data_IF_538061161199
#
_entry.id   IF_538061161199
#
_cell.length_a   1.000
_cell.length_b   1.000
_cell.length_c   1.000
_cell.angle_alpha   90.00
_cell.angle_beta   90.00
_cell.angle_gamma   90.00
#
_symmetry.space_group_name_H-M   'P 1'
#
loop_
_entity.id
_entity.type
_entity.pdbx_description
1 polymer ?
#
# COMPACT_ATOMS: atom_id res chain seq x y z
N UNK A 1 7.22 24.50 -3.51
CA UNK A 1 5.71 24.43 -3.45
C UNK A 1 5.12 23.77 -2.03
N UNK A 2 4.34 24.27 -2.05
CA UNK A 2 3.74 23.58 -0.44
C UNK A 2 2.94 22.21 -1.08
N UNK A 3 3.39 21.29 -0.33
CA UNK A 3 2.84 19.62 -0.41
C UNK A 3 2.32 19.69 1.00
N UNK A 4 1.40 18.44 1.09
CA UNK A 4 0.65 17.57 2.07
C UNK A 4 0.85 16.69 1.89
N UNK A 5 1.85 15.88 3.21
CA UNK A 5 2.11 14.49 3.43
C UNK A 5 1.34 14.10 4.09
N UNK A 6 0.23 12.61 3.52
CA UNK A 6 -0.86 11.95 4.89
C UNK A 6 0.06 10.65 4.56
N UNK A 7 -0.16 10.53 6.47
CA UNK A 7 0.79 9.03 6.72
C UNK A 7 -0.37 8.04 6.87
N UNK A 8 -0.26 7.42 6.24
CA UNK A 8 -1.56 5.92 6.40
C UNK A 8 -0.45 4.36 7.33
N UNK A 9 0.49 4.68 7.27
CA UNK A 9 1.38 3.47 7.77
C UNK A 9 1.05 3.45 9.28
N UNK A 10 0.98 1.96 9.07
CA UNK A 10 0.96 1.32 10.48
C UNK A 10 1.63 0.28 11.15
N UNK A 11 2.40 0.47 12.42
CA UNK A 11 3.66 0.03 13.16
C UNK A 11 3.31 -1.71 12.80
N UNK A 12 4.01 -2.32 12.14
CA UNK A 12 4.15 -4.05 11.91
C UNK A 12 3.21 -4.57 11.39
N UNK A 13 2.74 -3.42 10.39
CA UNK A 13 1.51 -4.52 9.10
C UNK A 13 2.42 -4.58 7.89
N UNK A 14 1.51 -5.65 7.68
CA UNK A 14 2.02 -7.08 6.53
C UNK A 14 1.06 -6.17 5.36
N UNK A 15 1.85 -6.74 4.02
CA UNK A 15 1.14 -6.74 2.99
C UNK A 15 0.15 -6.82 2.47
N UNK A 16 -0.44 -8.26 3.33
CA UNK A 16 -1.86 -8.64 3.47
C UNK A 16 -2.81 -7.83 4.23
N UNK A 17 -2.63 -6.88 5.05
CA UNK A 17 -2.47 -5.77 5.92
C UNK A 17 -3.32 -4.37 5.37
N UNK A 18 -2.03 -4.44 4.58
CA UNK A 18 -2.36 -3.03 3.78
C UNK A 18 -2.77 -3.48 2.75
N UNK A 19 -2.93 -4.22 1.80
CA UNK A 19 -4.03 -4.82 0.95
C UNK A 19 -5.81 -5.24 1.25
N UNK A 20 -5.90 -4.91 2.06
CA UNK A 20 -7.16 -5.33 2.96
C UNK A 20 -7.81 -3.53 3.26
N UNK A 21 -6.52 -2.65 3.68
CA UNK A 21 -7.25 -1.49 3.91
C UNK A 21 -7.01 -0.31 2.52
N UNK A 22 -6.01 -0.73 1.62
CA UNK A 22 -5.63 0.10 0.44
C UNK A 22 -7.31 1.07 -0.05
N UNK A 23 -8.78 0.39 0.08
CA UNK A 23 -10.01 0.53 -0.45
C UNK A 23 -10.11 2.16 0.61
N UNK A 24 -9.65 1.90 2.02
CA UNK A 24 -10.10 2.96 2.95
C UNK A 24 -8.82 4.32 2.25
N UNK A 25 -7.54 4.07 2.68
CA UNK A 25 -6.93 5.39 2.21
C UNK A 25 -7.03 6.11 1.28
N UNK A 26 -7.53 5.21 -0.10
CA UNK A 26 -8.00 5.65 -1.55
C UNK A 26 -9.00 6.74 -1.51
N UNK A 27 -9.83 6.19 -0.27
CA UNK A 27 -10.82 7.89 -0.21
C UNK A 27 -10.46 9.08 0.10
N UNK A 28 -9.51 9.17 0.43
CA UNK A 28 -8.33 10.65 -0.06
C UNK A 28 -8.25 11.23 -1.30
N UNK A 29 -7.96 12.12 -1.65
CA UNK A 29 -7.21 12.23 -3.20
C UNK A 29 -5.72 12.51 -3.10
N UNK A 30 -5.29 11.51 -3.71
CA UNK A 30 -3.67 11.84 -3.60
C UNK A 30 -2.74 12.34 -5.13
N UNK A 31 -1.99 12.75 -5.10
CA UNK A 31 -1.73 12.89 -6.66
C UNK A 31 -0.19 12.01 -6.78
N UNK A 32 0.26 11.77 -5.59
CA UNK A 32 1.31 10.75 -5.62
C UNK A 32 1.46 9.74 -4.58
N UNK A 33 1.37 8.44 -4.89
CA UNK A 33 1.36 7.11 -3.71
C UNK A 33 2.93 6.86 -4.02
N UNK A 34 2.63 6.38 -2.32
CA UNK A 34 4.18 5.67 -1.86
C UNK A 34 3.80 4.40 -1.57
N UNK A 35 4.17 3.29 -2.15
CA UNK A 35 3.64 2.22 -1.30
C UNK A 35 5.21 1.63 -0.10
N UNK A 36 5.23 1.54 0.93
CA UNK A 36 6.30 0.88 1.94
C UNK A 36 5.29 -0.29 2.66
N UNK A 37 5.88 -1.40 1.96
CA UNK A 37 5.19 -2.72 3.17
C UNK A 37 6.19 -4.13 2.06
N UNK A 38 6.28 -5.01 3.35
CA UNK A 38 7.27 -6.28 3.10
C UNK A 38 7.76 -6.40 3.80
N UNK A 39 8.36 -5.59 4.99
CA UNK A 39 9.53 -5.71 5.71
C UNK A 39 8.82 -6.83 7.03
N UNK A 40 8.24 -6.83 7.21
CA UNK A 40 7.05 -7.22 8.39
C UNK A 40 6.82 -8.95 7.69
N UNK A 41 6.60 -9.03 6.55
CA UNK A 41 6.55 -10.03 5.62
C UNK A 41 7.64 -11.07 5.84
N UNK A 42 8.93 -10.47 5.41
CA UNK A 42 9.83 -10.98 5.87
C UNK A 42 10.44 -11.51 7.33
N UNK A 43 9.84 -10.40 7.88
CA UNK A 43 10.60 -10.57 9.47
C UNK A 43 9.45 -11.74 10.20
N UNK A 44 8.27 -12.05 9.26
CA UNK A 44 7.79 -13.39 10.30
C UNK A 44 7.79 -14.48 9.53
N UNK A 45 8.57 -14.48 7.89
CA UNK A 45 8.65 -15.30 7.23
C UNK A 45 7.48 -15.82 6.32
N UNK A 46 6.61 -15.02 5.83
CA UNK A 46 5.76 -15.05 4.82
C UNK A 46 6.29 -15.26 3.29
N UNK A 47 5.67 -16.16 2.86
CA UNK A 47 5.57 -16.49 1.37
C UNK A 47 5.66 -15.55 0.61
N UNK A 48 7.09 -15.35 -0.27
CA UNK A 48 7.09 -13.96 -0.88
C UNK A 48 6.38 -14.01 -2.09
N UNK A 49 5.74 -15.24 -2.63
CA UNK A 49 4.90 -14.84 -3.95
C UNK A 49 3.74 -14.13 -3.55
N UNK A 50 3.37 -14.81 -1.65
CA UNK A 50 2.25 -13.62 -1.34
C UNK A 50 2.31 -12.78 -1.31
N UNK A 51 3.74 -12.12 -0.54
CA UNK A 51 3.99 -10.68 -0.59
C UNK A 51 3.77 -10.07 -2.17
N UNK A 52 4.64 -10.21 -2.85
CA UNK A 52 4.20 -9.70 -4.13
C UNK A 52 2.99 -9.62 -4.68
N UNK A 53 2.12 -11.24 -4.84
CA UNK A 53 0.53 -10.75 -5.16
C UNK A 53 0.04 -9.13 -4.15
N UNK A 54 0.41 -9.45 -2.61
CA UNK A 54 -0.34 -8.65 -2.65
C UNK A 54 -0.14 -7.05 -2.53
N UNK A 55 1.55 -6.73 -2.85
CA UNK A 55 1.87 -6.02 -3.40
C UNK A 55 1.16 -5.10 -4.75
N UNK A 56 1.45 -6.46 -5.44
CA UNK A 56 0.63 -5.79 -6.84
C UNK A 56 -0.78 -5.74 -7.12
N UNK A 57 -1.48 -6.52 -5.92
CA UNK A 57 -3.07 -5.75 -6.00
C UNK A 57 -3.47 -4.44 -5.46
N UNK A 58 -2.54 -3.98 -4.60
CA UNK A 58 -2.43 -2.95 -3.89
C UNK A 58 -2.17 -1.74 -5.21
N UNK A 59 -1.32 -2.24 -5.96
CA UNK A 59 -0.64 -1.06 -7.07
C UNK A 59 -2.44 -0.97 -8.43
N UNK A 60 -2.52 -2.12 -8.29
CA UNK A 60 -3.40 -2.17 -9.23
C UNK A 60 -4.87 -1.63 -8.74
N UNK A 61 -5.13 -1.62 -7.43
CA UNK A 61 -6.64 -0.87 -7.08
C UNK A 61 -5.94 0.40 -7.04
N UNK A 62 -4.97 1.00 -6.79
CA UNK A 62 -4.18 2.45 -6.99
C UNK A 62 -4.46 2.89 -8.50
N UNK A 63 -3.71 2.45 -9.31
CA UNK A 63 -4.39 2.83 -10.83
C UNK A 63 -5.79 2.85 -11.05
N UNK A 64 -6.39 1.89 -10.87
CA UNK A 64 -7.26 1.84 -10.90
C UNK A 64 -8.60 2.96 -10.39
N UNK A 65 -8.01 3.02 -9.10
CA UNK A 65 -9.09 4.37 -8.61
C UNK A 65 -8.63 5.86 -8.97
N UNK A 66 -7.07 5.65 -9.40
CA UNK A 66 -6.36 7.19 -9.61
C UNK A 66 -5.26 6.76 -10.65
N UNK A 67 -6.01 6.81 -12.42
CA UNK A 67 -5.27 6.69 -13.29
C UNK A 67 -4.11 7.65 -13.49
N UNK A 68 -4.09 8.82 -12.77
CA UNK A 68 -2.65 9.32 -13.13
C UNK A 68 -1.83 9.53 -12.05
N UNK A 69 -2.14 8.42 -10.92
CA UNK A 69 -0.96 8.51 -10.08
C UNK A 69 0.29 7.68 -10.55
#
# INVERSE_FOLDING_TARGET
MPYTAINAGLSGETTSGGKNRIDWVLKQKVDVFVLELGANDVLRGLDLKETESNLRAILDKVKASNPDV
#
